data_IF_744795120402
#
_entry.id   IF_744795120402
#
_cell.length_a   1.000
_cell.length_b   1.000
_cell.length_c   1.000
_cell.angle_alpha   90.00
_cell.angle_beta   90.00
_cell.angle_gamma   90.00
#
_symmetry.space_group_name_H-M   'P 1'
#
loop_
_entity.id
_entity.type
_entity.pdbx_description
1 polymer ?
#
# COMPACT_ATOMS: atom_id res chain seq x y z
N UNK A 1 -11.41 2.25 -18.12
CA UNK A 1 -11.18 1.34 -17.92
C UNK A 1 -13.05 0.70 -16.67
N UNK A 2 -12.96 1.42 -15.76
CA UNK A 2 -13.91 1.01 -14.91
C UNK A 2 -15.29 1.76 -15.33
N UNK A 3 -14.94 3.00 -16.10
CA UNK A 3 -16.32 3.47 -16.35
C UNK A 3 -16.87 2.94 -17.39
N UNK A 4 -16.15 1.88 -18.53
CA UNK A 4 -16.39 1.13 -19.88
C UNK A 4 -17.28 -0.02 -19.30
N UNK A 5 -16.58 -0.70 -18.45
CA UNK A 5 -17.24 -1.93 -17.44
C UNK A 5 -18.39 -1.46 -17.35
N UNK A 6 -18.68 -0.33 -16.29
CA UNK A 6 -19.75 0.09 -15.32
C UNK A 6 -20.74 0.09 -16.21
N UNK A 7 -20.61 0.28 -18.10
CA UNK A 7 -21.80 0.84 -18.68
C UNK A 7 -21.77 0.04 -19.82
N UNK A 8 -21.08 -1.32 -19.64
CA UNK A 8 -21.17 -2.37 -20.41
C UNK A 8 -20.65 -2.09 -22.21
N UNK A 9 -19.87 -1.20 -22.45
CA UNK A 9 -19.21 -0.57 -23.49
C UNK A 9 -18.43 -1.57 -23.70
N UNK A 10 -18.41 -3.26 -24.23
CA UNK A 10 -17.22 -3.74 -24.20
C UNK A 10 -16.37 -3.90 -25.49
N UNK A 11 -16.48 -3.22 -26.31
CA UNK A 11 -15.55 -2.69 -27.31
C UNK A 11 -14.72 -1.68 -27.00
N UNK A 12 -15.57 -0.78 -26.42
CA UNK A 12 -14.24 0.32 -25.60
C UNK A 12 -13.32 0.03 -24.36
N UNK A 13 -13.65 -1.16 -23.36
CA UNK A 13 -13.04 -1.62 -22.34
C UNK A 13 -12.09 -3.06 -23.32
N UNK A 14 -12.50 -3.61 -23.55
CA UNK A 14 -11.41 -4.26 -24.75
C UNK A 14 -10.15 -3.58 -25.47
N UNK A 15 -10.81 -2.26 -25.96
CA UNK A 15 -9.77 -1.12 -26.71
C UNK A 15 -8.97 -0.49 -25.80
N UNK A 16 -9.33 -0.10 -24.26
CA UNK A 16 -8.89 0.50 -23.18
C UNK A 16 -7.75 -0.79 -22.95
N UNK A 17 -8.37 -1.26 -22.62
CA UNK A 17 -7.47 -2.57 -21.75
C UNK A 17 -6.09 -3.39 -23.08
N UNK A 18 -6.43 -3.81 -24.30
CA UNK A 18 -5.67 -3.53 -24.96
C UNK A 18 -4.16 -2.50 -25.22
N UNK A 19 -4.85 -1.28 -25.32
CA UNK A 19 -4.03 0.10 -25.61
C UNK A 19 -3.20 -0.10 -23.92
N UNK A 20 -3.81 -0.34 -22.70
CA UNK A 20 -3.34 -0.19 -21.60
C UNK A 20 -1.94 -1.11 -21.44
N UNK A 21 -2.14 -2.24 -22.21
CA UNK A 21 -1.01 -3.52 -21.98
C UNK A 21 -0.02 -3.32 -23.07
N UNK A 22 -0.53 -2.70 -23.93
CA UNK A 22 0.39 -2.29 -25.10
C UNK A 22 1.12 -0.60 -24.54
N UNK A 23 0.45 0.04 -24.40
CA UNK A 23 1.36 1.75 -24.60
C UNK A 23 1.65 2.00 -22.69
N UNK A 24 1.04 1.09 -21.56
CA UNK A 24 0.88 1.50 -20.38
C UNK A 24 1.86 0.13 -19.99
N UNK A 25 2.72 -0.95 -20.39
CA UNK A 25 3.11 -1.88 -20.08
C UNK A 25 3.91 -1.71 -18.50
N UNK A 26 5.30 -0.72 -18.83
CA UNK A 26 5.92 -0.57 -17.55
C UNK A 26 4.86 -0.16 -16.58
N UNK A 27 3.75 0.71 -16.21
CA UNK A 27 3.22 1.53 -15.36
C UNK A 27 2.50 0.19 -15.09
N UNK A 28 1.92 -0.73 -15.67
CA UNK A 28 0.97 -1.81 -15.46
C UNK A 28 2.00 -2.76 -14.45
N UNK A 29 3.08 -3.27 -14.91
CA UNK A 29 4.10 -3.59 -14.33
C UNK A 29 4.49 -3.78 -13.16
N UNK A 30 4.20 -1.76 -12.48
CA UNK A 30 4.97 -1.52 -11.28
C UNK A 30 4.10 -1.18 -10.15
N UNK A 31 2.54 -1.12 -10.75
CA UNK A 31 1.45 -1.29 -10.25
C UNK A 31 0.49 -1.96 -9.79
N UNK A 32 0.33 -2.44 -10.51
CA UNK A 32 -0.42 -4.11 -10.61
C UNK A 32 -0.79 -4.75 -9.29
N UNK A 33 0.39 -4.98 -8.38
CA UNK A 33 -0.02 -5.11 -7.11
C UNK A 33 -1.06 -4.61 -6.13
N UNK A 34 -0.54 -3.06 -6.74
CA UNK A 34 -1.22 -1.83 -5.77
C UNK A 34 -2.52 -2.17 -6.18
N UNK A 35 -3.19 -2.29 -7.62
CA UNK A 35 -3.91 -1.96 -8.10
C UNK A 35 -4.72 -3.00 -7.42
N UNK A 36 -4.63 -4.48 -7.18
CA UNK A 36 -4.98 -5.87 -7.42
C UNK A 36 -5.64 -5.50 -5.91
N UNK A 37 -4.64 -4.47 -4.71
CA UNK A 37 -5.42 -4.49 -3.28
C UNK A 37 -6.45 -3.63 -3.37
N UNK A 38 -6.18 -2.33 -4.06
CA UNK A 38 -6.90 -1.01 -3.87
C UNK A 38 -8.53 -1.58 -4.42
N UNK A 39 -8.43 -2.22 -5.89
CA UNK A 39 -9.93 -2.58 -6.29
C UNK A 39 -10.09 -4.03 -6.47
N UNK A 40 -10.11 -4.54 -5.56
CA UNK A 40 -10.44 -6.03 -5.77
C UNK A 40 -11.31 -6.66 -6.64
N UNK A 41 -12.82 -5.96 -6.32
CA UNK A 41 -14.15 -6.30 -6.74
C UNK A 41 -13.98 -5.73 -8.78
N UNK A 42 -13.43 -5.10 -9.07
CA UNK A 42 -13.12 -4.49 -10.57
C UNK A 42 -12.65 -5.64 -11.54
N UNK A 43 -11.82 -6.46 -10.60
CA UNK A 43 -10.28 -6.91 -11.29
C UNK A 43 -11.31 -8.19 -11.56
N UNK A 44 -11.99 -8.91 -11.43
CA UNK A 44 -13.23 -9.97 -11.98
C UNK A 44 -13.45 -9.74 -13.61
N UNK A 45 -13.76 -8.13 -13.53
CA UNK A 45 -14.33 -7.77 -15.13
C UNK A 45 -13.34 -8.24 -16.43
N UNK A 46 -11.60 -8.22 -16.06
CA UNK A 46 -10.66 -8.55 -17.23
C UNK A 46 -10.91 -9.17 -18.12
N UNK A 47 -11.24 -9.18 -19.28
CA UNK A 47 -11.56 -10.33 -20.00
C UNK A 47 -10.26 -11.20 -20.11
N UNK A 48 -10.25 -12.42 -20.42
CA UNK A 48 -9.62 -13.81 -20.32
C UNK A 48 -8.26 -13.01 -21.50
N UNK A 49 -8.23 -12.52 -22.52
CA UNK A 49 -6.96 -12.38 -23.09
C UNK A 49 -5.84 -11.52 -22.90
N UNK A 50 -6.09 -10.59 -21.97
CA UNK A 50 -5.59 -9.43 -20.94
C UNK A 50 -5.29 -10.43 -19.85
N UNK A 51 -5.95 -11.09 -19.18
CA UNK A 51 -5.46 -11.56 -17.96
C UNK A 51 -4.34 -12.89 -18.07
N UNK A 52 -4.54 -13.39 -19.09
CA UNK A 52 -3.64 -14.31 -19.77
C UNK A 52 -2.15 -13.86 -20.27
N UNK A 53 -2.56 -12.72 -21.31
CA UNK A 53 -1.50 -11.35 -21.28
C UNK A 53 -0.75 -11.06 -19.84
N UNK A 54 -1.44 -10.91 -19.34
CA UNK A 54 -1.09 -10.55 -17.85
C UNK A 54 0.30 -11.24 -17.21
N UNK A 55 -0.33 -12.68 -16.98
CA UNK A 55 -0.10 -13.69 -16.30
C UNK A 55 1.21 -14.13 -16.88
N UNK A 56 1.33 -13.86 -18.23
CA UNK A 56 2.43 -14.58 -19.17
C UNK A 56 3.62 -13.59 -18.91
N UNK A 57 3.79 -12.92 -18.67
CA UNK A 57 4.93 -11.45 -18.17
C UNK A 57 6.02 -12.20 -17.24
N UNK A 58 7.18 -12.23 -18.28
CA UNK A 58 8.32 -12.44 -17.10
C UNK A 58 8.63 -11.27 -16.59
N UNK A 59 8.35 -10.23 -16.41
CA UNK A 59 8.65 -9.10 -15.42
C UNK A 59 6.94 -8.90 -14.52
N UNK A 60 6.13 -8.97 -14.73
CA UNK A 60 5.08 -8.89 -13.46
C UNK A 60 5.84 -8.98 -12.40
N UNK A 61 5.69 -7.41 -11.25
CA UNK A 61 5.90 -7.23 -10.29
C UNK A 61 4.97 -8.04 -9.34
N UNK A 62 5.18 -9.17 -9.11
CA UNK A 62 3.83 -9.76 -8.06
C UNK A 62 4.23 -11.51 -7.64
N UNK A 63 4.24 -11.84 -6.23
CA UNK A 63 4.66 -13.06 -5.84
C UNK A 63 4.05 -14.08 -6.58
N UNK A 64 3.93 -15.22 -6.72
CA UNK A 64 3.32 -16.25 -7.43
C UNK A 64 2.23 -16.99 -6.88
N UNK A 65 2.19 -16.36 -5.81
CA UNK A 65 1.13 -17.05 -4.48
C UNK A 65 0.01 -16.01 -4.91
N UNK A 66 0.18 -14.54 -5.10
CA UNK A 66 -0.88 -13.76 -5.56
C UNK A 66 -1.38 -14.02 -6.52
N UNK A 67 -0.58 -14.06 -7.47
CA UNK A 67 -0.27 -14.35 -8.91
C UNK A 67 -1.92 -16.09 -9.08
N UNK A 68 -1.29 -16.69 -8.56
CA UNK A 68 -2.28 -17.92 -8.15
C UNK A 68 -3.64 -17.85 -7.64
N UNK A 69 -4.15 -16.83 -6.60
CA UNK A 69 -5.05 -16.71 -5.35
C UNK A 69 -5.66 -15.84 -6.76
N UNK A 70 -5.08 -14.49 -7.54
CA UNK A 70 -6.01 -13.72 -8.41
C UNK A 70 -6.34 -15.31 -9.65
N UNK A 71 -5.94 -15.59 -10.40
CA UNK A 71 -6.66 -16.14 -11.23
C UNK A 71 -7.44 -17.36 -10.88
N UNK A 72 -7.53 -18.19 -9.69
CA UNK A 72 -8.47 -18.78 -9.06
C UNK A 72 -10.07 -17.79 -8.97
N UNK A 73 -9.35 -16.77 -8.13
CA UNK A 73 -10.79 -16.10 -7.58
C UNK A 73 -11.29 -15.23 -9.11
N UNK A 74 -10.71 -14.69 -10.14
CA UNK A 74 -11.10 -14.73 -11.23
C UNK A 74 -12.18 -15.75 -12.06
N UNK A 75 -11.48 -16.53 -12.05
CA UNK A 75 -12.02 -18.14 -12.40
C UNK A 75 -13.69 -18.52 -11.61
N UNK A 76 -13.51 -18.38 -10.26
CA UNK A 76 -14.75 -18.39 -9.66
C UNK A 76 -15.95 -17.42 -9.98
N UNK A 77 -15.31 -16.31 -10.20
CA UNK A 77 -16.47 -14.91 -10.25
C UNK A 77 -16.45 -15.20 -12.02
N UNK A 78 -16.18 -16.13 -12.98
CA UNK A 78 -16.28 -16.12 -14.23
C UNK A 78 -17.68 -17.57 -14.33
N UNK A 79 -17.71 -18.10 -13.31
CA UNK A 79 -18.73 -19.47 -12.95
C UNK A 79 -19.89 -19.01 -11.81
N UNK A 80 -20.81 -18.14 -12.03
CA UNK A 80 -21.69 -17.79 -11.05
C UNK A 80 -22.82 -18.77 -10.33
N UNK A 81 -22.27 -20.27 -10.67
CA UNK A 81 -23.17 -21.33 -10.40
C UNK A 81 -22.16 -22.06 -9.40
N UNK A 82 -21.22 -21.67 -8.79
CA UNK A 82 -20.24 -22.38 -8.17
C UNK A 82 -20.51 -22.24 -6.83
N UNK A 83 -20.78 -22.83 -5.95
CA UNK A 83 -21.19 -22.77 -4.37
C UNK A 83 -19.98 -22.38 -4.02
N UNK A 84 -20.20 -21.20 -3.07
CA UNK A 84 -19.40 -20.24 -2.36
C UNK A 84 -18.86 -20.61 -1.05
N UNK A 85 -18.78 -21.79 -0.64
CA UNK A 85 -17.51 -22.68 0.22
C UNK A 85 -16.95 -24.11 -0.78
N UNK A 86 -16.26 -23.76 -0.90
CA UNK A 86 -15.30 -24.97 -1.83
C UNK A 86 -15.42 -26.20 -1.55
N UNK A 87 -15.51 -26.39 0.20
CA UNK A 87 -15.84 -28.10 0.53
C UNK A 87 -17.30 -28.73 -0.32
N UNK A 88 -17.87 -27.59 -0.57
CA UNK A 88 -19.45 -28.07 -1.20
C UNK A 88 -19.42 -28.35 -2.63
N UNK A 89 -18.09 -27.83 -3.34
CA UNK A 89 -17.81 -28.18 -4.70
C UNK A 89 -18.01 -29.68 -5.03
N UNK A 90 -18.57 -30.44 -6.36
CA UNK A 90 -19.13 -31.53 -7.15
C UNK A 90 -17.37 -31.31 -7.68
N UNK A 91 -17.50 -32.59 -8.78
CA UNK A 91 -16.38 -32.83 -9.48
C UNK A 91 -16.81 -31.64 -10.42
N UNK A 92 -18.07 -31.66 -11.55
CA UNK A 92 -18.46 -30.89 -12.54
C UNK A 92 -17.43 -29.41 -12.30
N UNK A 93 -18.00 -28.49 -11.10
CA UNK A 93 -17.44 -26.81 -10.19
C UNK A 93 -16.16 -27.26 -10.69
N UNK A 94 -15.12 -27.77 -10.26
CA UNK A 94 -14.04 -28.39 -10.45
C UNK A 94 -13.77 -28.46 -11.93
N UNK A 95 -14.39 -29.24 -12.82
CA UNK A 95 -14.11 -29.37 -13.99
C UNK A 95 -14.51 -27.95 -15.03
N UNK A 96 -15.26 -27.01 -14.45
CA UNK A 96 -16.02 -25.71 -14.98
C UNK A 96 -15.01 -24.61 -14.34
N UNK A 97 -14.54 -24.56 -13.72
CA UNK A 97 -13.27 -23.73 -13.24
C UNK A 97 -12.31 -23.94 -13.76
N UNK A 98 -11.73 -25.39 -14.13
CA UNK A 98 -10.83 -25.69 -14.61
C UNK A 98 -10.66 -25.36 -16.16
N UNK A 99 -11.58 -25.54 -16.61
CA UNK A 99 -12.28 -24.71 -18.34
C UNK A 99 -12.29 -23.73 -18.59
N UNK A 100 -12.79 -22.31 -17.62
CA UNK A 100 -12.30 -21.01 -17.83
C UNK A 100 -10.72 -20.90 -17.17
N UNK A 101 -9.94 -21.30 -16.43
CA UNK A 101 -8.69 -21.31 -16.09
C UNK A 101 -7.67 -21.97 -17.39
N UNK A 102 -8.24 -22.85 -18.40
CA UNK A 102 -7.16 -23.74 -19.38
C UNK A 102 -5.96 -22.56 -19.84
N UNK A 103 -6.63 -21.34 -20.31
CA UNK A 103 -5.26 -20.50 -20.57
C UNK A 103 -4.11 -19.88 -19.53
N UNK A 104 -4.55 -19.58 -18.49
CA UNK A 104 -4.15 -19.15 -17.63
C UNK A 104 -2.90 -20.32 -16.73
N UNK A 105 -3.67 -21.52 -16.30
CA UNK A 105 -2.91 -22.62 -15.39
C UNK A 105 -1.93 -22.62 -16.23
N UNK A 106 -1.59 -23.02 -17.75
CA UNK A 106 0.12 -23.26 -17.86
C UNK A 106 1.26 -22.08 -17.18
N UNK A 107 0.57 -20.88 -17.15
CA UNK A 107 1.61 -19.38 -17.23
C UNK A 107 1.69 -19.30 -15.30
N UNK A 108 1.26 -20.09 -14.58
CA UNK A 108 1.41 -20.22 -13.16
C UNK A 108 3.02 -20.48 -13.42
N UNK A 109 3.59 -20.21 -12.44
CA UNK A 109 5.28 -20.90 -12.01
C UNK A 109 5.38 -21.52 -10.42
N UNK A 110 4.17 -22.79 -10.67
CA UNK A 110 3.89 -23.17 -9.38
C UNK A 110 5.58 -23.81 -8.63
N UNK A 111 6.44 -24.00 -9.45
CA UNK A 111 7.97 -24.59 -8.73
C UNK A 111 8.02 -23.19 -8.00
N UNK A 112 8.00 -21.97 -8.39
CA UNK A 112 8.20 -20.71 -7.75
C UNK A 112 7.45 -20.08 -6.51
N UNK A 113 6.27 -21.11 -6.08
CA UNK A 113 5.70 -20.76 -4.65
C UNK A 113 6.16 -21.69 -3.53
N UNK A 114 6.06 -21.10 -2.42
CA UNK A 114 6.80 -21.48 -1.11
C UNK A 114 5.97 -22.80 -0.88
N UNK A 115 6.66 -23.39 -0.05
CA UNK A 115 5.94 -25.00 0.43
C UNK A 115 4.63 -24.69 1.02
N UNK A 116 4.52 -23.79 2.03
CA UNK A 116 3.79 -23.87 3.00
C UNK A 116 2.52 -22.49 2.09
N UNK A 117 2.61 -21.88 0.94
CA UNK A 117 1.88 -21.30 -0.38
C UNK A 117 1.28 -22.72 -0.56
N UNK A 118 2.15 -23.67 -0.90
CA UNK A 118 1.49 -24.72 -1.80
C UNK A 118 0.39 -25.14 -1.23
N UNK A 119 0.65 -25.44 -0.02
CA UNK A 119 0.04 -26.22 1.05
C UNK A 119 -1.64 -26.01 1.48
N UNK A 120 -1.19 -24.58 1.93
CA UNK A 120 -2.30 -23.89 2.12
C UNK A 120 -3.01 -23.41 1.55
N UNK A 121 -3.10 -23.15 0.02
CA UNK A 121 -3.85 -22.62 -0.95
C UNK A 121 -4.00 -23.22 -2.40
N UNK A 122 -2.79 -23.66 -2.58
CA UNK A 122 -2.87 -24.20 -3.93
C UNK A 122 -3.19 -25.77 -3.68
N UNK A 123 -3.23 -26.66 -2.74
CA UNK A 123 -3.85 -27.78 -2.17
C UNK A 123 -5.23 -27.72 -2.47
N UNK A 124 -6.11 -26.80 -2.10
CA UNK A 124 -7.66 -26.41 -1.85
C UNK A 124 -7.93 -26.84 -3.05
N UNK A 125 -7.29 -26.49 -4.14
CA UNK A 125 -7.67 -26.56 -5.76
C UNK A 125 -7.29 -27.63 -6.87
N UNK A 126 -6.18 -28.63 -6.16
CA UNK A 126 -5.18 -29.27 -6.84
C UNK A 126 -6.18 -30.27 -7.76
N UNK A 127 -7.46 -30.36 -8.19
CA UNK A 127 -8.22 -31.01 -8.72
C UNK A 127 -8.32 -30.36 -10.30
N UNK A 128 -8.07 -29.24 -10.39
CA UNK A 128 -8.35 -28.64 -11.61
C UNK A 128 -6.51 -28.70 -12.35
N UNK A 129 -5.67 -29.06 -11.42
CA UNK A 129 -4.25 -29.23 -12.08
C UNK A 129 -4.20 -30.88 -12.41
N UNK A 130 -3.46 -30.76 -14.02
CA UNK A 130 -3.31 -31.79 -14.25
C UNK A 130 -2.24 -33.16 -13.58
N UNK A 131 -2.79 -34.03 -13.31
CA UNK A 131 -2.61 -35.38 -12.47
C UNK A 131 -0.71 -35.81 -12.39
N UNK A 132 -0.02 -34.89 -13.51
CA UNK A 132 1.37 -35.47 -13.33
C UNK A 132 1.93 -34.09 -13.29
N UNK A 133 1.26 -32.77 -13.86
CA UNK A 133 2.06 -31.41 -12.64
C UNK A 133 1.66 -31.77 -11.09
N UNK A 134 0.54 -32.10 -10.49
CA UNK A 134 0.75 -31.92 -9.30
C UNK A 134 1.48 -32.88 -8.59
N UNK A 135 1.58 -34.20 -9.05
CA UNK A 135 2.54 -35.37 -8.77
C UNK A 135 3.95 -34.55 -8.66
N UNK A 136 4.41 -33.92 -9.60
CA UNK A 136 5.90 -32.99 -10.01
C UNK A 136 5.88 -31.98 -8.77
N UNK A 137 4.65 -31.15 -8.49
CA UNK A 137 4.70 -30.53 -7.45
C UNK A 137 4.66 -30.98 -6.15
N UNK A 138 4.19 -31.71 -5.72
CA UNK A 138 4.11 -32.46 -4.19
C UNK A 138 5.89 -33.50 -4.26
N UNK A 139 6.10 -33.79 -5.36
CA UNK A 139 7.47 -34.25 -5.13
C UNK A 139 8.70 -32.89 -4.98
N UNK A 140 8.57 -32.33 -5.39
CA UNK A 140 9.50 -31.06 -5.41
C UNK A 140 9.39 -30.45 -3.61
N UNK A 141 8.72 -30.56 -3.10
CA UNK A 141 8.07 -29.94 -1.66
C UNK A 141 8.93 -31.21 -0.92
N UNK A 142 8.67 -32.82 -1.40
CA UNK A 142 9.58 -33.45 -0.12
C UNK A 142 10.98 -33.30 -0.85
N UNK A 143 11.26 -33.21 -2.11
CA UNK A 143 12.74 -33.19 -2.69
C UNK A 143 13.45 -32.52 -3.93
N UNK A 144 13.75 -31.36 -3.11
CA UNK A 144 13.84 -29.78 -4.13
C UNK A 144 14.61 -30.33 -4.97
N UNK A 145 15.43 -30.83 -5.34
CA UNK A 145 16.65 -31.54 -6.08
C UNK A 145 16.41 -32.55 -7.17
N UNK A 146 15.11 -33.06 -7.24
CA UNK A 146 14.65 -34.13 -8.11
C UNK A 146 14.40 -33.81 -9.20
N UNK A 147 14.54 -34.19 -9.90
CA UNK A 147 13.88 -33.95 -11.61
C UNK A 147 12.49 -34.05 -11.90
N UNK A 148 11.93 -33.76 -12.45
CA UNK A 148 10.27 -33.60 -12.57
C UNK A 148 10.34 -33.90 -13.92
N UNK A 149 9.45 -33.88 -14.41
CA UNK A 149 9.19 -34.07 -16.11
C UNK A 149 8.13 -32.80 -16.31
N UNK A 150 7.13 -32.39 -15.41
CA UNK A 150 6.61 -31.11 -15.77
C UNK A 150 7.50 -29.69 -16.32
N UNK A 151 7.13 -28.98 -16.98
CA UNK A 151 7.66 -28.26 -17.39
C UNK A 151 8.12 -26.98 -16.67
N UNK A 152 9.41 -26.44 -16.10
CA UNK A 152 9.55 -25.83 -15.11
C UNK A 152 10.14 -24.51 -15.77
N UNK A 153 8.94 -22.89 -15.55
CA UNK A 153 8.75 -21.77 -16.15
C UNK A 153 10.20 -21.20 -15.00
N UNK A 154 11.07 -20.40 -15.64
CA UNK A 154 11.71 -19.58 -14.65
C UNK A 154 11.46 -18.89 -14.13
N UNK A 155 12.11 -18.32 -12.77
CA UNK A 155 11.23 -17.12 -11.51
C UNK A 155 11.50 -16.25 -12.64
N UNK A 156 9.91 -15.62 -12.22
CA UNK A 156 9.67 -13.72 -12.90
C UNK A 156 11.41 -13.08 -12.24
N UNK A 157 11.20 -12.20 -13.33
CA UNK A 157 12.07 -10.88 -13.39
C UNK A 157 11.63 -9.80 -12.22
N UNK A 158 11.93 -10.26 -10.95
CA UNK A 158 11.47 -8.93 -10.00
C UNK A 158 12.62 -7.97 -10.45
N UNK A 159 12.03 -6.64 -10.54
CA UNK A 159 12.91 -5.27 -10.13
C UNK A 159 13.08 -5.48 -9.30
N UNK A 160 13.97 -5.86 -8.52
CA UNK A 160 14.69 -4.91 -7.49
C UNK A 160 14.97 -3.76 -7.74
N UNK A 161 13.83 -2.67 -7.78
CA UNK A 161 13.99 -1.37 -7.60
C UNK A 161 15.08 -1.05 -6.72
N UNK A 162 16.30 -1.03 -7.56
CA UNK A 162 17.48 -0.02 -6.90
C UNK A 162 16.69 1.52 -7.31
N UNK A 163 16.01 1.94 -6.44
CA UNK A 163 15.84 3.07 -5.93
C UNK A 163 17.13 3.68 -6.39
N UNK A 164 17.54 4.91 -6.52
CA UNK A 164 18.76 5.60 -6.34
C UNK A 164 18.83 5.09 -4.98
N UNK A 165 20.33 4.97 -4.69
CA UNK A 165 20.76 4.59 -2.89
C UNK A 165 19.70 5.77 -2.61
N UNK A 166 18.89 5.47 -1.80
CA UNK A 166 17.96 6.26 -0.86
C UNK A 166 19.13 5.78 0.04
N UNK A 167 20.39 7.28 0.87
CA UNK A 167 21.01 7.73 1.50
C UNK A 167 19.82 7.01 2.65
N UNK A 168 20.58 5.83 3.46
CA UNK A 168 19.87 5.20 4.70
C UNK A 168 19.78 6.14 5.69
N UNK A 169 19.48 7.35 5.07
CA UNK A 169 19.03 8.55 6.31
C UNK A 169 17.56 8.24 6.53
N UNK A 170 17.16 8.28 7.92
CA UNK A 170 15.93 7.61 8.47
C UNK A 170 15.11 9.08 7.95
N UNK A 171 13.78 8.67 7.78
CA UNK A 171 13.31 9.65 7.23
C UNK A 171 12.71 11.23 8.26
N UNK A 172 13.06 10.55 9.67
CA UNK A 172 13.19 11.11 10.66
C UNK A 172 13.94 10.84 11.94
N UNK A 173 14.61 11.72 12.72
CA UNK A 173 15.74 11.45 13.75
C UNK A 173 14.87 11.84 14.89
N UNK A 174 13.47 12.29 14.92
CA UNK A 174 12.72 12.47 16.60
C UNK A 174 11.57 10.66 16.55
N UNK A 175 11.19 10.94 15.35
CA UNK A 175 9.70 9.76 15.83
C UNK A 175 9.86 8.59 14.17
N UNK A 176 9.33 7.51 14.81
CA UNK A 176 9.24 6.47 14.09
C UNK A 176 7.95 5.81 13.39
N UNK A 177 7.52 5.17 12.78
CA UNK A 177 6.61 5.04 12.36
C UNK A 177 5.30 4.41 13.06
N UNK A 178 5.33 3.92 14.30
CA UNK A 178 4.82 3.52 15.38
C UNK A 178 3.86 5.42 15.63
N UNK A 179 4.32 6.44 15.98
CA UNK A 179 4.44 7.71 16.04
C UNK A 179 3.49 8.15 14.90
N UNK A 180 4.01 7.74 13.51
CA UNK A 180 2.99 8.21 12.66
C UNK A 180 1.85 7.55 12.30
N UNK A 181 1.41 6.23 12.89
CA UNK A 181 0.30 5.86 12.93
C UNK A 181 -0.77 6.42 13.71
N UNK A 182 -0.13 6.79 14.92
CA UNK A 182 -0.69 7.55 16.01
C UNK A 182 -1.34 8.89 15.60
N UNK A 183 -0.01 9.67 15.08
CA UNK A 183 -0.32 10.78 14.96
C UNK A 183 -1.94 10.97 13.73
N UNK A 184 -2.08 10.01 12.63
CA UNK A 184 -2.75 10.09 11.62
C UNK A 184 -4.01 9.62 11.96
N UNK A 185 -4.15 8.26 13.48
CA UNK A 185 -5.24 8.75 13.94
C UNK A 185 -6.17 9.38 14.53
N UNK A 186 -5.29 10.55 15.27
CA UNK A 186 -5.42 11.79 15.73
C UNK A 186 -6.23 12.59 14.96
N UNK A 187 -5.62 12.55 13.14
CA UNK A 187 -6.10 13.48 12.38
C UNK A 187 -7.44 12.74 11.71
N UNK A 188 -7.61 11.56 11.34
CA UNK A 188 -8.79 10.82 10.93
C UNK A 188 -10.10 10.59 12.33
N UNK A 189 -9.69 11.01 13.47
CA UNK A 189 -10.36 10.64 14.80
C UNK A 189 -10.77 9.52 14.54
N UNK A 190 -9.80 7.99 14.57
CA UNK A 190 -10.10 6.61 14.64
C UNK A 190 -9.22 6.06 15.43
N UNK A 191 -9.09 4.57 16.08
CA UNK A 191 -8.34 4.04 16.60
C UNK A 191 -6.64 4.04 15.97
N UNK A 192 -6.06 3.68 16.52
CA UNK A 192 -4.49 3.47 16.54
C UNK A 192 -4.37 2.21 15.45
N UNK A 193 -5.07 0.96 16.08
CA UNK A 193 -4.80 -0.23 15.72
C UNK A 193 -4.53 -0.19 13.99
N UNK A 194 -5.44 0.37 13.20
CA UNK A 194 -5.76 0.25 11.90
C UNK A 194 -4.95 0.74 11.20
N UNK A 195 -3.09 1.18 11.44
CA UNK A 195 -2.42 2.44 10.24
C UNK A 195 -1.25 1.89 10.83
N UNK A 196 -0.73 0.96 11.60
CA UNK A 196 0.59 0.12 11.41
C UNK A 196 1.35 0.15 10.49
N UNK A 197 0.05 -1.13 9.68
CA UNK A 197 0.50 -1.53 8.23
C UNK A 197 0.20 -0.51 7.22
N UNK A 198 -0.85 0.15 6.78
CA UNK A 198 -1.41 0.87 5.65
C UNK A 198 -1.88 2.17 6.49
N UNK A 199 -0.84 3.18 6.65
CA UNK A 199 -1.21 4.28 6.85
C UNK A 199 -1.48 5.62 5.89
N UNK A 200 -2.97 5.90 5.67
CA UNK A 200 -3.56 6.73 4.39
C UNK A 200 -2.55 7.94 3.95
N UNK A 201 -1.61 8.41 4.67
CA UNK A 201 -0.97 9.73 5.01
C UNK A 201 0.31 9.36 4.30
N UNK A 202 1.12 10.48 3.75
CA UNK A 202 2.24 10.53 3.16
C UNK A 202 3.30 11.77 4.37
N UNK A 203 3.83 11.62 5.06
CA UNK A 203 5.14 12.61 6.24
C UNK A 203 5.57 13.14 5.63
N UNK A 204 5.88 14.59 4.26
CA UNK A 204 7.41 14.76 3.76
C UNK A 204 7.67 15.86 4.72
N UNK A 205 9.40 15.55 5.03
CA UNK A 205 9.59 16.02 5.98
C UNK A 205 10.45 17.66 5.11
N UNK A 206 9.58 18.92 6.02
CA UNK A 206 9.71 19.72 5.12
C UNK A 206 11.06 20.56 5.72
N UNK A 207 11.29 20.46 7.05
CA UNK A 207 11.98 21.32 7.79
C UNK A 207 12.94 20.37 8.51
N UNK A 208 14.18 20.36 8.80
CA UNK A 208 14.69 19.49 10.03
C UNK A 208 16.34 20.62 10.76
N UNK A 209 15.59 20.83 12.07
CA UNK A 209 16.43 21.68 12.60
C UNK A 209 17.87 21.19 12.28
N UNK A 210 18.27 20.45 12.53
CA UNK A 210 19.97 19.86 12.38
C UNK A 210 20.45 19.76 10.84
N UNK A 211 19.43 19.91 9.80
CA UNK A 211 19.63 19.96 8.70
C UNK A 211 19.24 21.62 7.96
N UNK A 212 18.70 22.00 8.44
CA UNK A 212 18.30 23.29 7.22
C UNK A 212 18.16 24.71 8.94
N UNK A 213 18.89 24.59 9.89
CA UNK A 213 19.23 25.57 10.99
C UNK A 213 17.84 25.94 11.72
N UNK A 214 17.64 26.36 13.09
CA UNK A 214 17.25 26.98 13.38
C UNK A 214 16.61 28.31 13.53
N UNK A 215 16.28 28.88 11.97
CA UNK A 215 16.04 30.42 11.74
C UNK A 215 14.86 30.44 11.25
N UNK A 216 14.23 31.86 11.56
CA UNK A 216 13.18 32.46 10.82
C UNK A 216 13.24 32.05 9.53
N UNK A 217 14.47 32.47 8.85
CA UNK A 217 14.66 32.10 7.62
C UNK A 217 14.55 30.82 6.59
N UNK A 218 15.02 29.90 7.26
CA UNK A 218 14.81 28.93 7.35
C UNK A 218 13.23 28.00 7.06
N UNK A 219 12.52 28.63 8.61
CA UNK A 219 11.16 28.23 8.63
C UNK A 219 10.10 29.12 7.79
N UNK A 220 10.41 30.10 7.03
CA UNK A 220 9.51 30.80 6.11
C UNK A 220 9.86 30.13 4.98
N UNK A 221 10.77 29.74 4.52
CA UNK A 221 11.58 29.75 3.06
C UNK A 221 10.77 28.19 2.89
N UNK A 222 10.88 27.00 4.22
CA UNK A 222 10.09 26.10 3.44
C UNK A 222 8.81 25.62 3.87
N UNK A 223 8.13 26.22 4.99
CA UNK A 223 6.95 26.23 5.52
C UNK A 223 5.88 27.03 5.32
N UNK A 224 6.16 28.47 4.67
CA UNK A 224 5.20 29.36 4.20
C UNK A 224 4.02 28.64 3.24
N UNK A 225 2.58 29.24 3.28
CA UNK A 225 1.45 28.55 3.12
C UNK A 225 1.41 26.95 2.96
N UNK A 226 2.16 26.21 3.86
CA UNK A 226 2.32 24.81 3.59
C UNK A 226 0.66 24.60 4.25
N UNK A 227 0.19 23.92 4.20
CA UNK A 227 -1.15 23.13 5.20
C UNK A 227 -0.52 22.03 5.50
N UNK A 228 -2.19 20.91 6.47
CA UNK A 228 -1.48 20.05 6.80
C UNK A 228 -0.28 19.51 7.46
N UNK A 229 0.48 20.56 8.15
CA UNK A 229 1.56 20.89 8.94
C UNK A 229 1.63 19.90 10.53
N UNK A 230 2.81 19.01 10.71
CA UNK A 230 2.98 18.25 11.84
C UNK A 230 4.04 18.84 12.11
N UNK A 231 4.11 19.43 13.56
CA UNK A 231 5.60 19.67 14.02
C UNK A 231 5.42 18.63 14.97
N UNK A 232 7.30 18.31 15.23
CA UNK A 232 7.88 16.99 16.35
C UNK A 232 8.73 17.72 16.78
N UNK A 233 8.89 17.89 18.17
CA UNK A 233 9.88 18.18 18.78
C UNK A 233 10.88 17.25 19.74
N UNK A 234 11.76 16.87 20.54
CA UNK A 234 12.32 15.65 21.02
C UNK A 234 12.99 16.57 22.04
N UNK A 235 12.55 16.61 23.66
CA UNK A 235 13.31 17.32 24.29
C UNK A 235 14.30 15.86 24.88
N UNK A 236 15.54 17.39 24.99
CA UNK A 236 16.94 17.56 25.16
C UNK A 236 17.35 16.34 26.54
N UNK A 237 17.74 15.27 26.80
CA UNK A 237 17.98 14.63 28.07
C UNK A 237 16.79 13.70 28.08
N UNK A 238 15.90 13.84 27.56
CA UNK A 238 14.18 12.92 28.29
C UNK A 238 14.08 12.39 26.72
N UNK A 239 13.00 11.03 26.97
CA UNK A 239 12.36 10.39 25.88
C UNK A 239 11.23 10.96 25.43
N UNK A 240 10.85 12.03 26.10
CA UNK A 240 9.29 13.12 25.39
C UNK A 240 9.67 13.57 24.19
N UNK A 241 8.58 13.43 23.33
CA UNK A 241 8.38 13.94 21.89
C UNK A 241 7.28 14.90 21.83
N UNK A 242 7.45 16.18 21.98
CA UNK A 242 6.06 16.93 21.85
C UNK A 242 6.16 17.28 20.42
N UNK A 243 4.61 18.02 19.96
CA UNK A 243 3.88 18.12 18.45
C UNK A 243 2.93 18.69 18.86
N UNK A 244 2.52 19.45 17.79
CA UNK A 244 0.95 19.80 17.48
C UNK A 244 1.14 19.65 15.68
N UNK A 245 -0.62 19.29 15.25
CA UNK A 245 -0.97 19.37 13.76
C UNK A 245 -1.50 20.45 13.28
N UNK A 246 -1.18 21.52 12.88
CA UNK A 246 -1.83 22.39 12.08
C UNK A 246 -2.26 22.43 10.50
N UNK A 247 -3.59 21.94 10.35
CA UNK A 247 -4.21 21.94 8.89
C UNK A 247 -3.93 22.85 8.00
N UNK A 248 -4.74 24.38 8.92
CA UNK A 248 -4.53 25.62 7.67
C UNK A 248 -3.14 26.10 7.89
N UNK A 249 -1.80 25.62 7.92
CA UNK A 249 -0.46 26.15 8.11
C UNK A 249 -0.34 26.95 8.26
N UNK A 250 0.79 27.97 8.01
CA UNK A 250 1.21 29.31 8.47
C UNK A 250 1.62 30.36 7.09
N UNK A 251 0.92 31.31 7.23
CA UNK A 251 1.30 32.33 6.56
C UNK A 251 2.12 33.93 6.47
N UNK A 252 3.26 34.00 5.89
CA UNK A 252 4.30 34.57 6.38
C UNK A 252 2.88 36.05 6.51
N UNK A 253 2.81 36.65 7.63
CA UNK A 253 2.44 37.83 7.67
C UNK A 253 2.77 39.03 7.27
N UNK A 254 2.03 40.11 6.81
CA UNK A 254 2.58 40.99 6.04
C UNK A 254 2.15 42.55 7.56
N UNK A 255 1.75 41.73 8.92
CA UNK A 255 1.58 42.52 10.14
C UNK A 255 2.58 41.82 11.02
N UNK A 256 2.22 42.28 12.42
CA UNK A 256 3.23 41.54 13.05
C UNK A 256 2.43 40.87 13.88
N UNK A 257 1.34 39.98 13.23
CA UNK A 257 1.09 38.68 13.44
C UNK A 257 -0.23 38.39 12.81
N UNK A 258 -0.85 37.59 12.96
CA UNK A 258 -1.95 36.96 12.23
C UNK A 258 -2.58 35.75 13.30
N UNK A 259 -3.74 35.73 13.34
CA UNK A 259 -4.28 34.95 14.21
C UNK A 259 -5.74 33.98 13.00
N UNK A 260 -6.11 32.88 12.65
CA UNK A 260 -6.64 32.43 12.16
C UNK A 260 -7.79 30.98 12.83
N UNK A 261 -8.99 30.96 13.52
CA UNK A 261 -9.48 30.41 13.75
C UNK A 261 -9.23 28.65 13.15
N UNK A 262 -9.05 27.58 13.98
CA UNK A 262 -9.21 25.88 13.47
C UNK A 262 -9.08 25.02 14.43
N UNK A 263 -10.41 24.21 14.33
CA UNK A 263 -11.15 23.15 15.22
C UNK A 263 -10.21 21.84 15.31
N UNK A 264 -9.26 21.86 14.32
CA UNK A 264 -8.88 20.65 13.69
C UNK A 264 -7.46 20.37 14.52
N UNK A 265 -6.78 21.40 14.73
CA UNK A 265 -5.45 21.96 15.22
C UNK A 265 -5.31 21.12 16.52
N UNK A 266 -4.58 20.41 17.23
CA UNK A 266 -4.29 19.54 18.12
C UNK A 266 -3.03 19.54 18.59
N UNK A 267 -2.29 19.86 19.71
CA UNK A 267 -1.38 19.42 20.30
C UNK A 267 -1.29 18.03 20.96
N UNK A 268 0.06 17.45 21.11
CA UNK A 268 0.53 16.02 21.59
C UNK A 268 1.57 15.74 21.76
N UNK A 269 2.02 14.97 23.54
CA UNK A 269 2.80 14.37 23.71
C UNK A 269 2.70 12.50 23.10
N UNK A 270 3.62 12.48 22.46
CA UNK A 270 3.85 11.03 22.34
C UNK A 270 4.56 9.72 23.41
N UNK A 271 3.90 8.66 23.45
CA UNK A 271 4.84 7.78 24.19
C UNK A 271 5.97 7.11 23.30
N UNK A 272 7.30 7.13 23.97
CA UNK A 272 8.16 7.12 23.70
C UNK A 272 9.34 6.86 24.95
N UNK A 273 10.28 5.63 24.70
CA UNK A 273 11.09 5.22 25.64
C UNK A 273 10.56 4.64 27.23
N UNK A 274 10.84 5.35 27.90
CA UNK A 274 10.18 5.33 29.60
C UNK A 274 8.81 5.65 29.82
N UNK A 275 8.09 6.37 28.60
CA UNK A 275 6.73 7.63 28.74
C UNK A 275 5.79 6.05 28.12
N UNK A 276 5.34 5.39 28.83
CA UNK A 276 3.90 4.20 28.71
C UNK A 276 3.14 5.19 27.28
N UNK A 277 2.54 6.26 27.69
CA UNK A 277 1.30 6.75 27.30
C UNK A 277 1.39 8.13 26.23
N UNK A 278 0.52 8.12 25.30
CA UNK A 278 0.63 9.35 24.54
C UNK A 278 -0.64 10.50 25.21
N UNK A 279 0.06 11.42 25.12
CA UNK A 279 -1.45 12.83 25.72
C UNK A 279 -1.63 13.54 23.76
N UNK A 280 -3.15 13.40 24.08
CA UNK A 280 -3.81 14.53 22.79
C UNK A 280 -4.78 15.42 23.67
N UNK A 281 -4.38 16.56 23.20
CA UNK A 281 -5.45 17.85 23.85
C UNK A 281 -5.40 18.27 21.98
N UNK A 282 -6.95 18.50 22.17
CA UNK A 282 -7.62 19.34 21.04
C UNK A 282 -8.31 20.48 21.61
N UNK A 283 -8.25 21.32 20.81
CA UNK A 283 -9.14 22.41 20.88
C UNK A 283 -10.63 22.61 21.69
N UNK A 284 -10.51 23.46 22.26
CA UNK A 284 -11.99 23.22 23.39
C UNK A 284 -13.00 24.19 22.88
N UNK A 285 -12.14 25.62 22.67
CA UNK A 285 -13.13 26.65 22.27
C UNK A 285 -12.93 26.88 20.94
N UNK A 286 -13.46 27.13 19.98
CA UNK A 286 -13.67 27.64 18.36
C UNK A 286 -13.60 29.23 18.52
N UNK A 287 -13.79 29.56 19.41
CA UNK A 287 -13.71 31.25 19.19
C UNK A 287 -12.30 31.86 19.48
N UNK A 288 -11.88 31.42 20.42
CA UNK A 288 -10.53 31.38 20.50
C UNK A 288 -9.05 31.46 20.21
N UNK A 289 -8.14 32.30 19.46
CA UNK A 289 -7.36 32.15 18.73
C UNK A 289 -6.45 30.89 19.10
N UNK A 290 -6.18 30.12 18.26
CA UNK A 290 -5.69 28.90 18.47
C UNK A 290 -4.09 28.71 17.88
N UNK A 291 -3.69 29.43 17.23
CA UNK A 291 -2.03 29.51 16.18
C UNK A 291 -1.56 30.75 16.50
N UNK A 292 -0.51 30.35 17.42
CA UNK A 292 0.81 31.47 17.92
C UNK A 292 1.64 31.22 17.31
N UNK A 293 2.45 32.33 16.63
CA UNK A 293 3.81 32.62 16.12
C UNK A 293 4.63 32.48 17.43
N UNK A 294 5.37 31.82 18.17
CA UNK A 294 6.28 31.91 18.95
C UNK A 294 7.68 30.92 18.77
N UNK A 295 8.89 31.38 18.50
CA UNK A 295 9.85 30.53 17.91
C UNK A 295 10.15 29.33 18.91
N UNK A 296 10.34 28.30 18.27
CA UNK A 296 10.90 26.89 18.89
C UNK A 296 12.08 27.36 19.65
N UNK A 297 12.63 27.31 20.65
CA UNK A 297 14.10 26.58 21.04
C UNK A 297 13.81 25.25 21.24
N UNK A 298 14.97 24.46 20.41
CA UNK A 298 15.33 23.01 20.32
C UNK A 298 15.31 22.52 18.69
N UNK A 299 15.96 21.05 18.88
CA UNK A 299 15.43 20.63 18.05
C UNK A 299 14.61 20.27 17.85
N UNK A 300 13.99 19.80 16.44
CA UNK A 300 12.26 19.79 15.51
C UNK A 300 12.06 19.44 13.93
N UNK A 301 11.47 18.72 13.76
CA UNK A 301 11.23 18.53 12.69
C UNK A 301 9.50 18.59 11.96
N UNK A 302 9.38 19.38 10.80
CA UNK A 302 8.21 20.13 10.56
C UNK A 302 8.03 18.68 9.27
N UNK A 303 6.83 18.31 9.30
CA UNK A 303 6.55 17.54 8.37
C UNK A 303 4.88 18.34 7.70
N UNK A 304 5.16 18.01 6.51
CA UNK A 304 4.05 18.60 5.55
C UNK A 304 2.93 16.93 5.54
N UNK A 305 1.70 16.78 5.59
CA UNK A 305 0.78 16.10 5.43
C UNK A 305 0.18 15.55 4.36
N UNK A 306 0.24 14.62 3.19
CA UNK A 306 -0.82 14.42 2.32
C UNK A 306 -1.19 12.94 2.32
N UNK A 307 -2.89 13.12 2.29
CA UNK A 307 -3.63 11.91 1.89
C UNK A 307 -3.08 11.26 1.27
N UNK A 308 -2.57 10.15 0.84
CA UNK A 308 -2.49 9.31 -0.85
C UNK A 308 -3.64 9.46 -1.14
N UNK A 309 -3.40 10.34 -2.62
CA UNK A 309 -4.61 9.96 -3.45
C UNK A 309 -4.41 8.63 -3.88
N UNK A 310 -6.05 7.66 -3.43
CA UNK A 310 -6.59 6.82 -3.93
C UNK A 310 -6.39 6.44 -5.74
#
# INVERSE_FOLDING_TARGET
>A
MFIACEFFLEELAKYIEAHLIETKAHWLRLHFAHVYQENFKNFTLLHENALVSLVGRDDLQMKEIMIWNYVIKWGIAQNPDLPSDYKDWTQENFLSLKTTLQSCLPLIRYFQISGDDIYEYVHLYKKILEKALWKDVKMRLLSPNKPVASKILPPRTILTKKLPTRTNEPFSTVINEIHLAEISSWIDKREVKCFTENNPYEFKLLLRGSRDGLTNVAFWNLCNKKTNVVVVMKVKGTDEILGGYNPIGWEKPNTDYTTKPCNDSFIFSLKNGAIQNSILSRVKDPTKEVIFNYFLYGEYEIFQIHKKSL
#
